data_IF_983370088350
#
_entry.id   IF_983370088350
#
_cell.length_a   1.000
_cell.length_b   1.000
_cell.length_c   1.000
_cell.angle_alpha   90.00
_cell.angle_beta   90.00
_cell.angle_gamma   90.00
#
_symmetry.space_group_name_H-M   'P 1'
#
loop_
_entity.id
_entity.type
_entity.pdbx_description
1 polymer ?
#
# COMPACT_ATOMS: atom_id res chain seq x y z
N UNK A 1 -6.44 -7.45 -1.19
CA UNK A 1 -6.30 -7.29 -2.24
C UNK A 1 -4.81 -7.33 -3.18
N UNK A 2 -3.79 -6.41 -2.85
CA UNK A 2 -3.01 -6.28 -3.62
C UNK A 2 -1.68 -7.21 -3.14
N UNK A 3 -1.75 -7.97 -2.53
CA UNK A 3 -1.10 -9.29 -1.97
C UNK A 3 -1.41 -10.46 -2.95
N UNK A 4 -2.84 -10.49 -3.10
CA UNK A 4 -3.62 -11.53 -4.04
C UNK A 4 -2.61 -11.19 -5.44
N UNK A 5 -2.97 -9.90 -5.63
CA UNK A 5 -2.32 -9.67 -7.14
C UNK A 5 -1.09 -10.20 -7.55
N UNK A 6 0.18 -9.91 -6.23
CA UNK A 6 1.04 -9.97 -6.54
C UNK A 6 1.28 -11.27 -6.56
N UNK A 7 0.38 -12.15 -5.72
CA UNK A 7 0.97 -13.53 -5.76
C UNK A 7 0.02 -14.28 -7.29
N UNK A 8 -0.39 -13.89 -8.15
CA UNK A 8 -0.99 -14.00 -9.25
C UNK A 8 -0.17 -13.78 -10.66
N UNK A 9 0.63 -12.73 -10.01
CA UNK A 9 1.43 -12.66 -11.20
C UNK A 9 2.81 -13.42 -10.54
N UNK A 10 2.92 -14.29 -9.99
CA UNK A 10 3.70 -15.22 -9.54
C UNK A 10 4.82 -14.69 -8.40
N UNK A 11 4.86 -13.97 -7.49
CA UNK A 11 5.80 -12.83 -6.86
C UNK A 11 5.44 -14.25 -5.13
N UNK A 12 6.34 -15.07 -4.94
CA UNK A 12 6.13 -15.76 -3.19
C UNK A 12 7.04 -14.76 -2.52
N UNK A 13 7.79 -14.06 -2.72
CA UNK A 13 8.36 -13.26 -1.95
C UNK A 13 8.79 -11.94 -2.06
N UNK A 14 7.33 -11.45 -1.53
CA UNK A 14 7.05 -9.99 -1.17
C UNK A 14 7.60 -9.73 -0.01
N UNK A 15 8.01 -8.27 -0.51
CA UNK A 15 9.14 -7.19 0.49
C UNK A 15 7.80 -5.90 0.52
N UNK A 16 7.47 -5.73 2.05
CA UNK A 16 6.54 -4.66 2.54
C UNK A 16 7.18 -3.55 3.06
N UNK A 17 7.06 -2.98 2.31
CA UNK A 17 7.36 -1.10 3.41
C UNK A 17 5.93 -0.58 3.93
N UNK A 18 6.14 -0.66 5.52
CA UNK A 18 5.19 -0.08 6.08
C UNK A 18 5.02 1.27 6.20
N UNK A 19 3.84 1.94 6.75
CA UNK A 19 4.03 3.21 7.55
C UNK A 19 4.46 3.19 9.05
N UNK A 20 4.29 3.99 9.64
CA UNK A 20 4.54 3.88 11.75
C UNK A 20 3.97 2.68 11.49
N UNK A 21 4.89 1.90 12.74
CA UNK A 21 4.19 0.67 13.50
C UNK A 21 2.89 0.97 14.13
N UNK A 22 2.71 2.25 14.75
CA UNK A 22 1.24 2.07 15.67
C UNK A 22 0.50 2.65 14.79
N UNK A 23 0.32 2.95 13.59
CA UNK A 23 -0.93 3.39 12.75
C UNK A 23 -1.65 2.20 12.14
N UNK A 24 -3.13 2.42 12.56
CA UNK A 24 -4.38 1.83 12.49
C UNK A 24 -4.21 1.37 10.77
N UNK A 25 -3.98 2.03 9.67
CA UNK A 25 -3.97 1.64 8.57
C UNK A 25 -3.22 1.08 8.12
N UNK A 26 -1.61 1.06 9.10
CA UNK A 26 -0.53 -0.03 8.63
C UNK A 26 -1.09 -1.18 9.46
N UNK A 27 -1.56 -1.29 10.78
CA UNK A 27 -2.06 -2.70 11.08
C UNK A 27 -2.98 -3.57 10.30
N UNK A 28 -4.32 -2.80 9.76
CA UNK A 28 -4.91 -3.13 9.17
C UNK A 28 -4.55 -3.85 8.01
N UNK A 29 -3.66 -3.09 7.10
CA UNK A 29 -3.24 -3.47 5.75
C UNK A 29 -1.85 -4.81 6.19
N UNK A 30 -0.94 -4.81 7.05
CA UNK A 30 -0.54 -6.06 7.37
C UNK A 30 -1.51 -7.43 7.77
N UNK A 31 -2.09 -7.04 8.36
CA UNK A 31 -3.67 -8.21 8.50
C UNK A 31 -3.79 -8.56 7.23
N UNK A 32 -4.27 -7.62 5.89
CA UNK A 32 -4.64 -8.21 4.49
C UNK A 32 -3.59 -9.29 4.38
N UNK A 33 -2.06 -8.78 4.62
CA UNK A 33 -1.22 -9.15 3.71
C UNK A 33 -0.61 -10.65 4.51
N UNK A 34 -1.01 -10.99 5.69
CA UNK A 34 -1.01 -12.23 6.31
C UNK A 34 -2.09 -13.05 5.71
N UNK A 35 -3.53 -12.96 5.86
CA UNK A 35 -4.42 -13.16 5.38
C UNK A 35 -4.10 -14.04 4.14
N UNK A 36 -3.80 -13.37 2.98
CA UNK A 36 -3.18 -13.45 1.62
C UNK A 36 -2.11 -14.79 1.93
N UNK A 37 -1.35 -14.16 2.35
CA UNK A 37 0.06 -14.86 2.49
C UNK A 37 -0.40 -16.36 2.97
N UNK A 38 -1.01 -16.52 3.88
CA UNK A 38 -1.91 -17.64 4.58
C UNK A 38 -2.88 -18.69 3.79
N UNK A 39 -3.98 -17.97 2.81
CA UNK A 39 -4.61 -18.46 1.93
C UNK A 39 -3.53 -18.88 0.72
N UNK A 40 -2.87 -18.28 0.39
CA UNK A 40 -1.79 -18.98 -0.87
C UNK A 40 -0.57 -20.20 -0.22
N UNK A 41 -0.75 -20.92 0.79
CA UNK A 41 0.26 -21.41 1.89
C UNK A 41 1.25 -21.21 1.87
N UNK A 42 1.88 -19.37 1.63
CA UNK A 42 3.17 -18.94 1.90
C UNK A 42 3.40 -18.52 2.97
N UNK A 43 4.53 -18.97 3.89
CA UNK A 43 5.03 -18.98 4.74
C UNK A 43 5.26 -17.12 5.36
N UNK A 44 4.75 -16.70 6.18
CA UNK A 44 4.85 -15.40 6.39
C UNK A 44 6.60 -15.30 7.11
N UNK A 45 7.01 -14.41 6.54
CA UNK A 45 8.12 -13.80 6.91
C UNK A 45 8.61 -12.35 7.87
N UNK A 46 9.06 -12.33 8.78
CA UNK A 46 8.74 -10.75 9.45
C UNK A 46 9.72 -9.97 8.75
N UNK A 47 11.03 -10.54 8.53
CA UNK A 47 11.84 -9.76 8.12
C UNK A 47 12.20 -9.51 6.70
N UNK A 48 10.94 -9.71 6.05
CA UNK A 48 10.16 -8.95 4.56
C UNK A 48 9.34 -7.87 4.73
N UNK A 49 9.03 -7.30 6.44
CA UNK A 49 8.55 -5.88 6.71
C UNK A 49 8.89 -5.17 7.13
N UNK A 50 9.28 -4.63 6.75
CA UNK A 50 10.20 -3.13 7.05
C UNK A 50 9.25 -1.56 7.37
N UNK A 51 9.39 -1.17 8.17
CA UNK A 51 8.52 -0.15 9.08
C UNK A 51 9.30 1.40 8.49
N UNK A 52 8.39 2.57 8.01
CA UNK A 52 8.73 3.83 7.24
C UNK A 52 8.00 5.09 8.36
N UNK A 53 8.13 6.33 7.34
CA UNK A 53 7.52 7.01 8.05
C UNK A 53 6.54 7.62 7.09
N UNK A 54 6.07 6.97 5.99
CA UNK A 54 5.18 7.76 4.88
C UNK A 54 5.81 8.65 4.14
N UNK A 55 7.42 8.73 4.11
CA UNK A 55 7.93 10.05 3.39
C UNK A 55 8.99 9.28 2.10
N UNK A 56 9.06 9.26 1.44
CA UNK A 56 9.92 9.30 0.20
C UNK A 56 11.47 8.57 0.84
N UNK A 57 12.25 9.10 2.07
CA UNK A 57 13.35 8.62 2.02
C UNK A 57 13.58 7.35 3.47
N UNK A 58 12.42 7.05 3.93
CA UNK A 58 11.96 6.10 4.34
C UNK A 58 11.90 4.80 3.93
N UNK A 59 11.16 5.51 2.96
CA UNK A 59 10.71 3.93 1.56
C UNK A 59 12.54 3.56 1.10
N UNK A 60 13.24 4.26 0.58
CA UNK A 60 14.62 4.27 0.01
C UNK A 60 15.18 3.64 1.02
N UNK A 61 15.69 3.68 2.18
CA UNK A 61 15.98 3.11 2.94
C UNK A 61 15.43 1.68 3.31
N UNK A 62 14.44 1.64 3.30
CA UNK A 62 13.37 -0.10 3.81
C UNK A 62 14.08 -0.52 2.08
N UNK A 63 13.89 -0.19 1.01
CA UNK A 63 13.77 -0.95 0.00
C UNK A 63 15.42 -1.26 0.07
N UNK A 64 16.37 -0.69 0.00
CA UNK A 64 17.83 -1.11 0.36
C UNK A 64 18.32 -2.39 0.75
N UNK A 65 17.31 -2.49 2.21
CA UNK A 65 17.58 -3.91 2.76
C UNK A 65 16.60 -5.06 2.34
N UNK A 66 15.51 -4.53 1.72
CA UNK A 66 14.57 -5.61 1.01
C UNK A 66 15.24 -6.28 -0.01
N UNK A 67 16.11 -5.23 -1.44
CA UNK A 67 16.76 -5.75 -1.88
C UNK A 67 17.89 -6.53 -1.93
N UNK A 68 18.37 -6.35 -0.81
CA UNK A 68 19.91 -7.39 -0.74
C UNK A 68 19.38 -8.39 -0.07
N UNK A 69 18.37 -8.88 0.49
CA UNK A 69 17.69 -10.22 0.67
C UNK A 69 16.99 -10.86 -0.72
N UNK A 70 16.90 -10.38 -1.73
CA UNK A 70 16.76 -11.05 -2.93
C UNK A 70 15.21 -11.27 -3.05
N UNK A 71 14.98 -10.25 -3.25
CA UNK A 71 12.95 -10.40 -3.10
C UNK A 71 12.78 -9.94 -4.70
N UNK A 72 11.60 -10.13 -5.53
CA UNK A 72 11.18 -9.79 -6.46
C UNK A 72 10.11 -8.81 -6.75
N UNK A 73 9.53 -8.36 -5.21
CA UNK A 73 8.38 -7.43 -6.02
C UNK A 73 8.58 -6.63 -4.07
N UNK A 74 8.48 -5.36 -3.98
CA UNK A 74 8.10 -4.37 -3.06
C UNK A 74 6.72 -3.60 -2.91
N UNK A 75 6.04 -3.91 -1.72
CA UNK A 75 4.73 -3.36 -1.72
C UNK A 75 4.73 -2.22 -0.58
N UNK A 76 5.20 -1.03 -1.13
CA UNK A 76 4.80 0.43 -0.19
C UNK A 76 3.59 0.66 0.10
N UNK A 77 3.15 0.97 1.20
CA UNK A 77 1.61 1.13 2.03
C UNK A 77 1.15 2.61 1.61
N UNK A 78 2.45 3.73 0.87
CA UNK A 78 1.72 4.61 0.28
C UNK A 78 2.52 4.63 -1.21
N UNK A 79 2.28 5.57 -2.08
CA UNK A 79 3.18 6.48 -3.24
C UNK A 79 4.22 7.15 -3.13
N UNK A 80 4.93 7.73 -2.04
CA UNK A 80 5.82 8.04 -1.38
C UNK A 80 6.68 7.22 -1.55
N UNK A 81 5.99 6.42 -0.27
CA UNK A 81 7.46 5.13 -0.03
C UNK A 81 8.15 4.54 -0.70
N UNK A 82 6.90 4.26 -2.65
CA UNK A 82 7.05 3.54 -3.46
C UNK A 82 8.29 4.66 -4.22
N UNK A 83 8.04 5.98 -4.47
CA UNK A 83 9.16 6.57 -5.14
C UNK A 83 10.31 6.58 -4.30
N UNK A 84 10.35 5.80 -3.32
CA UNK A 84 11.68 5.84 -2.71
C UNK A 84 12.46 4.50 -2.77
N UNK A 85 11.63 3.84 -3.23
CA UNK A 85 11.95 2.32 -3.49
C UNK A 85 12.36 2.14 -5.32
N UNK A 86 11.37 3.39 -5.79
CA UNK A 86 12.10 3.26 -7.41
C UNK A 86 13.86 4.27 -7.38
N UNK A 87 13.88 5.25 -6.54
CA UNK A 87 15.18 5.62 -6.49
C UNK A 87 16.28 4.81 -6.11
N UNK A 88 16.04 3.86 -4.58
CA UNK A 88 17.19 2.65 -4.47
C UNK A 88 16.88 1.59 -5.49
N UNK A 89 16.27 1.03 -6.11
CA UNK A 89 16.09 -0.11 -7.32
C UNK A 89 17.40 0.95 -8.26
N UNK A 90 16.97 1.94 -8.65
CA UNK A 90 17.94 2.67 -9.74
C UNK A 90 18.80 2.90 -9.28
N UNK A 91 19.68 2.94 -8.55
CA UNK A 91 20.74 3.64 -7.38
C UNK A 91 21.54 1.99 -8.02
N UNK A 92 20.87 0.71 -7.96
CA UNK A 92 21.45 -0.59 -7.84
C UNK A 92 21.52 -1.05 -9.14
N UNK A 93 20.91 -0.37 -9.95
CA UNK A 93 21.13 -0.68 -11.23
C UNK A 93 19.82 -1.75 -11.68
N UNK A 94 18.75 -1.49 -10.96
CA UNK A 94 17.41 -2.19 -11.22
C UNK A 94 16.36 -1.53 -12.26
N UNK A 95 15.86 -2.32 -12.98
CA UNK A 95 15.10 -1.55 -13.88
C UNK A 95 13.59 -1.88 -13.20
N UNK A 96 12.30 -0.96 -12.37
CA UNK A 96 11.16 -1.30 -12.18
C UNK A 96 10.36 -1.46 -13.32
N UNK A 97 9.79 -2.48 -13.21
CA UNK A 97 8.37 -2.93 -14.00
C UNK A 97 9.31 -4.64 -14.78
N UNK A 98 10.93 -4.72 -14.58
CA UNK A 98 11.18 -5.27 -15.15
C UNK A 98 12.04 -6.67 -14.11
N UNK A 99 13.30 -6.18 -13.72
CA UNK A 99 14.24 -6.76 -12.21
C UNK A 99 13.38 -6.98 -11.52
N UNK A 100 12.76 -5.70 -10.96
CA UNK A 100 11.97 -5.29 -9.62
C UNK A 100 10.71 -4.87 -9.91
N UNK A 101 9.27 -5.88 -9.17
CA UNK A 101 7.94 -4.92 -9.15
C UNK A 101 7.95 -4.12 -7.51
N UNK A 102 7.12 -3.29 -8.44
CA UNK A 102 6.83 -2.15 -7.04
C UNK A 102 5.60 -1.88 -7.37
N UNK A 103 4.43 -1.77 -5.80
CA UNK A 103 3.63 -1.28 -5.76
C UNK A 103 3.25 -0.10 -5.04
N UNK A 104 2.08 0.61 -5.06
CA UNK A 104 2.28 1.71 -4.09
C UNK A 104 0.72 1.91 -3.57
N UNK A 105 0.27 2.74 -2.87
CA UNK A 105 -0.98 3.04 -2.56
C UNK A 105 -1.59 4.58 -2.40
N UNK A 106 -2.22 4.66 -2.56
CA UNK A 106 -2.89 6.16 -2.16
C UNK A 106 -3.50 6.85 -4.15
N UNK A 107 -2.75 6.28 -5.14
CA UNK A 107 -2.71 6.48 -6.42
C UNK A 107 -3.08 8.52 -6.74
N UNK A 108 -1.57 8.97 -5.65
CA UNK A 108 -1.29 10.73 -6.09
C UNK A 108 -0.94 10.35 -7.43
N UNK A 109 -0.04 11.85 -7.57
CA UNK A 109 -0.36 12.30 -8.52
C UNK A 109 1.42 11.52 -9.24
N UNK A 110 2.08 11.80 -8.24
CA UNK A 110 3.82 10.89 -8.45
C UNK A 110 3.65 9.61 -8.88
N UNK A 111 2.70 8.71 -8.63
CA UNK A 111 2.35 7.79 -9.11
C UNK A 111 2.64 7.96 -10.67
N UNK A 112 1.79 8.63 -11.34
CA UNK A 112 1.97 9.11 -12.62
C UNK A 112 3.27 9.65 -13.63
N UNK A 113 4.13 10.38 -12.58
CA UNK A 113 5.80 11.11 -13.05
C UNK A 113 6.71 9.44 -12.64
N UNK A 114 6.43 8.47 -12.25
CA UNK A 114 7.70 7.60 -11.77
C UNK A 114 7.72 6.83 -13.17
N UNK A 115 8.65 6.64 -13.34
CA UNK A 115 8.79 5.36 -15.03
C UNK A 115 9.70 4.45 -14.65
N UNK A 116 8.77 2.99 -14.60
CA UNK A 116 7.61 3.48 -15.80
C UNK A 116 6.84 3.57 -14.39
N UNK A 117 5.42 4.25 -14.94
CA UNK A 117 4.17 4.69 -14.09
C UNK A 117 3.88 3.55 -12.61
N UNK A 118 3.45 3.73 -12.04
CA UNK A 118 3.43 3.20 -10.59
C UNK A 118 1.81 2.49 -10.71
N UNK A 119 2.10 0.87 -10.70
CA UNK A 119 0.58 0.27 -9.95
C UNK A 119 0.70 0.80 -8.60
N UNK A 120 -0.84 0.96 -8.62
CA UNK A 120 -0.93 1.71 -7.16
C UNK A 120 -2.98 0.90 -6.37
N UNK A 121 -3.05 1.47 -5.22
CA UNK A 121 -4.34 1.63 -5.42
C UNK A 121 -5.03 3.29 -5.03
N UNK A 122 -6.29 3.19 -5.31
CA UNK A 122 -6.86 4.27 -5.65
C UNK A 122 -7.96 4.63 -4.10
N UNK A 123 -7.39 5.74 -3.71
CA UNK A 123 -8.62 5.66 -2.36
C UNK A 123 -10.16 6.75 -3.25
N UNK A 124 -11.12 6.19 -2.61
CA UNK A 124 -12.49 7.11 -3.27
C UNK A 124 -12.24 8.43 -2.43
N UNK A 125 -11.58 8.95 -2.33
CA UNK A 125 -11.35 10.41 -1.65
C UNK A 125 -12.86 11.12 -1.25
N UNK A 126 -13.53 11.31 -2.90
CA UNK A 126 -14.62 12.24 -2.90
C UNK A 126 -15.90 11.16 -2.26
N UNK A 127 -15.86 10.47 -2.37
CA UNK A 127 -17.32 9.33 -1.57
C UNK A 127 -17.12 9.29 -0.38
N UNK A 128 -15.62 9.15 0.04
CA UNK A 128 -15.30 9.11 1.99
C UNK A 128 -15.65 10.67 2.42
N UNK A 129 -15.64 11.65 1.70
CA UNK A 129 -15.97 13.15 1.94
C UNK A 129 -17.19 13.19 1.63
N UNK A 130 -17.71 12.43 1.11
CA UNK A 130 -19.49 13.52 0.58
C UNK A 130 -19.86 12.23 1.90
N UNK A 131 -19.69 11.14 2.59
CA UNK A 131 -20.28 10.03 3.55
C UNK A 131 -20.35 11.11 4.78
N UNK A 132 -18.69 11.41 5.16
CA UNK A 132 -18.42 11.76 6.74
C UNK A 132 -19.22 13.43 6.05
N UNK A 133 -19.52 14.04 5.38
CA UNK A 133 -20.43 15.22 5.34
C UNK A 133 -22.02 14.63 5.43
N UNK A 134 -22.17 13.71 5.01
CA UNK A 134 -23.69 13.44 5.30
C UNK A 134 -23.97 12.89 6.66
N UNK A 135 -22.44 12.31 7.42
CA UNK A 135 -23.21 11.38 8.64
C UNK A 135 -22.74 13.15 9.79
N UNK A 136 -22.44 13.52 9.48
CA UNK A 136 -22.17 15.18 10.31
C UNK A 136 -23.54 15.75 10.22
N UNK A 137 -24.33 16.15 9.13
CA UNK A 137 -25.45 16.61 8.90
C UNK A 137 -26.29 15.93 9.40
N UNK A 138 -26.30 14.75 9.29
CA UNK A 138 -27.54 13.81 10.13
C UNK A 138 -27.34 14.22 11.44
N UNK A 139 -26.24 13.92 11.84
CA UNK A 139 -25.93 14.07 13.77
C UNK A 139 -26.32 15.44 14.19
N UNK A 140 -26.36 16.71 13.24
CA UNK A 140 -26.20 18.03 13.49
C UNK A 140 -28.17 17.92 13.56
N UNK A 141 -28.51 17.54 12.08
CA UNK A 141 -29.88 17.36 12.23
C UNK A 141 -31.30 16.25 13.41
N UNK A 142 -30.41 15.06 13.91
CA UNK A 142 -31.23 14.62 14.33
C UNK A 142 -30.46 14.10 15.60
N UNK A 143 -30.87 14.51 16.64
CA UNK A 143 -30.18 14.06 18.26
C UNK A 143 -30.71 12.75 18.82
N UNK A 144 -31.03 12.13 17.89
CA UNK A 144 -31.60 10.59 18.36
C UNK A 144 -30.21 9.68 17.42
N UNK A 145 -30.16 10.39 16.34
CA UNK A 145 -28.71 10.10 15.79
C UNK A 145 -27.80 9.71 16.15
N UNK A 146 -27.51 11.21 16.76
CA UNK A 146 -25.97 11.60 17.50
C UNK A 146 -26.12 10.89 19.18
N UNK A 147 -27.04 10.10 19.68
CA UNK A 147 -26.91 9.18 20.56
C UNK A 147 -26.12 7.66 20.24
N UNK A 148 -26.22 7.13 18.88
CA UNK A 148 -25.93 5.95 18.56
C UNK A 148 -24.84 5.67 18.48
N UNK A 149 -24.19 4.13 18.37
CA UNK A 149 -23.11 3.65 18.70
C UNK A 149 -22.35 4.19 17.48
N UNK A 150 -20.73 4.54 17.23
CA UNK A 150 -20.01 5.29 15.99
C UNK A 150 -19.86 3.54 15.20
N UNK A 151 -20.59 4.39 14.25
CA UNK A 151 -20.45 3.18 12.95
C UNK A 151 -19.00 3.01 12.07
N UNK A 152 -18.15 1.85 11.89
CA UNK A 152 -17.21 2.02 10.80
C UNK A 152 -17.67 1.71 9.31
N UNK A 153 -17.51 2.55 8.80
CA UNK A 153 -18.33 2.62 7.32
C UNK A 153 -16.47 2.96 6.29
N UNK A 154 -16.79 1.48 6.04
CA UNK A 154 -14.79 0.95 4.82
C UNK A 154 -15.63 0.91 3.77
N UNK A 155 -14.81 1.98 2.72
CA UNK A 155 -15.26 2.56 1.73
C UNK A 155 -13.87 1.77 0.48
N UNK A 156 -14.01 0.60 -0.14
CA UNK A 156 -13.73 -0.27 -1.57
C UNK A 156 -12.31 0.76 -2.11
N UNK A 157 -10.92 0.61 -1.45
CA UNK A 157 -10.20 0.72 -2.92
C UNK A 157 -10.49 0.09 -3.88
N UNK A 158 -9.86 0.98 -5.27
CA UNK A 158 -9.54 0.09 -6.43
C UNK A 158 -8.26 -0.25 -6.94
N UNK A 159 -7.86 -0.90 -7.58
CA UNK A 159 -6.60 -1.47 -7.94
C UNK A 159 -6.50 -0.17 -9.48
N UNK A 160 -5.08 0.19 -9.35
CA UNK A 160 -4.98 1.47 -10.63
C UNK A 160 -3.39 0.47 -11.17
N UNK A 161 -4.03 -0.78 -12.56
CA UNK A 161 -2.82 -1.22 -12.95
C UNK A 161 -2.20 -0.30 -13.86
N UNK A 162 -0.90 -0.48 -13.30
CA UNK A 162 0.32 0.18 -14.55
C UNK A 162 1.58 -1.05 -14.56
N UNK A 163 2.63 -0.31 -15.08
CA UNK A 163 3.79 -1.40 -15.53
C UNK A 163 4.90 -1.45 -14.67
N UNK A 164 4.61 -0.84 -13.71
CA UNK A 164 5.36 -1.26 -12.12
C UNK A 164 5.83 -2.89 -12.11
N UNK A 165 4.73 -3.43 -12.16
CA UNK A 165 4.42 -4.65 -11.85
C UNK A 165 4.59 -5.82 -13.26
N UNK A 166 5.59 -6.77 -12.99
CA UNK A 166 5.84 -8.16 -13.82
C UNK A 166 4.24 -9.32 -13.92
#
# INVERSE_FOLDING_TARGET
MVTRHLIYRGHKKIGVICGKEDNMHTIERLKGYRSALSEFGIKYDKDLVLYGDWERESGRICARKLLSMGITTIWCMNDLMAAGAYDEAMSEGLIVGEDISVFGFDNREISEYLFPQLSTCELPLEAIGKTCAEQIIKEIEDESYRNQPAELIKMPCMMVQRKSVI
#
